data_IF_978107890003
#
_entry.id   IF_978107890003
#
_cell.length_a   1.000
_cell.length_b   1.000
_cell.length_c   1.000
_cell.angle_alpha   90.00
_cell.angle_beta   90.00
_cell.angle_gamma   90.00
#
_symmetry.space_group_name_H-M   'P 1'
#
loop_
_entity.id
_entity.type
_entity.pdbx_description
1 polymer ?
#
# COMPACT_ATOMS: atom_id res chain seq x y z
N UNK A 1 -13.15 2.74 22.18
CA UNK A 1 -12.02 1.71 21.64
C UNK A 1 -11.03 2.65 20.62
N UNK A 2 -10.00 2.06 21.21
CA UNK A 2 -8.47 3.19 20.00
C UNK A 2 -8.75 2.52 18.46
N UNK A 3 -9.11 3.19 17.72
CA UNK A 3 -8.86 2.90 16.44
C UNK A 3 -7.62 1.76 15.97
N UNK A 4 -7.95 1.00 15.23
CA UNK A 4 -6.89 0.37 14.34
C UNK A 4 -6.62 -0.07 13.28
N UNK A 5 -5.19 -0.16 12.81
CA UNK A 5 -4.82 -0.45 11.33
C UNK A 5 -4.22 -1.49 10.91
N UNK A 6 -3.94 -2.56 9.86
CA UNK A 6 -3.43 -3.39 9.62
C UNK A 6 -2.61 -2.59 8.24
N UNK A 7 -1.02 -2.95 8.02
CA UNK A 7 -0.49 -2.13 6.99
C UNK A 7 0.30 -3.27 6.34
N UNK A 8 0.27 -3.49 5.06
CA UNK A 8 1.61 -4.41 4.66
C UNK A 8 2.41 -3.62 4.18
N UNK A 9 3.49 -4.63 4.13
CA UNK A 9 5.08 -3.49 3.15
C UNK A 9 5.36 -3.01 4.39
N UNK A 10 5.37 -2.80 5.68
CA UNK A 10 5.25 -1.84 6.84
C UNK A 10 6.89 -1.77 7.30
N UNK A 11 7.53 -2.40 6.69
CA UNK A 11 8.96 -2.22 7.42
C UNK A 11 9.74 -0.74 6.75
N UNK A 12 9.97 -0.44 5.57
CA UNK A 12 9.84 0.33 4.77
C UNK A 12 9.49 1.72 3.92
N UNK A 13 10.12 2.71 3.83
CA UNK A 13 9.20 3.51 2.52
C UNK A 13 7.87 3.76 2.77
N UNK A 14 6.72 4.11 2.18
CA UNK A 14 5.56 4.80 2.11
C UNK A 14 5.26 3.91 3.49
N UNK A 15 4.70 2.81 3.44
CA UNK A 15 4.87 1.37 4.19
C UNK A 15 5.26 2.17 6.03
N UNK A 16 6.50 2.15 6.06
CA UNK A 16 6.84 2.61 6.89
C UNK A 16 6.55 4.04 7.72
N UNK A 17 6.36 4.87 6.81
CA UNK A 17 6.33 6.32 6.79
C UNK A 17 4.01 6.08 7.69
N UNK A 18 3.46 5.15 6.81
CA UNK A 18 2.15 5.47 7.30
C UNK A 18 2.12 4.40 8.71
N UNK A 19 2.90 3.84 9.02
CA UNK A 19 3.17 2.68 10.46
C UNK A 19 3.30 3.81 11.73
N UNK A 20 4.53 4.99 11.00
CA UNK A 20 4.43 6.15 11.86
C UNK A 20 3.44 6.84 12.16
N UNK A 21 2.84 7.73 11.04
CA UNK A 21 2.22 8.76 10.84
C UNK A 21 0.92 7.56 11.74
N UNK A 22 0.07 6.79 11.39
CA UNK A 22 -0.90 6.13 12.49
C UNK A 22 -0.82 6.08 13.78
N UNK A 23 0.50 5.58 13.86
CA UNK A 23 0.94 5.69 15.59
C UNK A 23 0.72 6.94 16.36
N UNK A 24 1.61 7.52 15.36
CA UNK A 24 1.48 9.09 16.12
C UNK A 24 0.07 9.48 16.70
N UNK A 25 -0.55 9.11 15.52
CA UNK A 25 -2.20 9.46 15.88
C UNK A 25 -2.84 8.55 16.73
N UNK A 26 -2.49 7.73 17.77
CA UNK A 26 -3.09 7.26 18.49
C UNK A 26 -3.47 5.26 18.11
N UNK A 27 -3.44 5.07 16.39
CA UNK A 27 -3.64 4.31 16.14
C UNK A 27 -3.01 2.91 16.89
N UNK A 28 -4.04 1.41 16.61
CA UNK A 28 -3.28 0.59 16.74
C UNK A 28 -2.83 -0.31 16.01
N UNK A 29 -1.51 -0.44 15.81
CA UNK A 29 -0.96 -0.23 14.04
C UNK A 29 -0.27 -1.80 14.56
N UNK A 30 -0.78 -2.56 13.39
CA UNK A 30 -0.18 -3.93 12.89
C UNK A 30 0.78 -3.82 11.53
N UNK A 31 1.71 -4.11 11.70
CA UNK A 31 1.86 -4.18 9.95
C UNK A 31 2.62 -5.22 9.91
N UNK A 32 2.11 -6.06 7.81
CA UNK A 32 2.89 -7.31 7.84
C UNK A 32 4.31 -6.87 7.03
N UNK A 33 5.74 -7.63 7.01
CA UNK A 33 6.88 -7.36 6.42
C UNK A 33 7.08 -8.52 5.68
N UNK A 34 7.61 -8.71 4.80
CA UNK A 34 8.59 -9.52 4.11
C UNK A 34 9.98 -10.43 4.70
N UNK A 35 10.50 -9.36 4.33
CA UNK A 35 12.64 -10.06 4.54
C UNK A 35 13.08 -9.11 5.41
N UNK A 36 12.70 -7.87 5.43
CA UNK A 36 13.86 -7.13 6.41
C UNK A 36 13.32 -6.94 7.93
N UNK A 37 13.69 -8.28 8.48
CA UNK A 37 13.90 -8.69 10.17
C UNK A 37 13.96 -7.17 10.88
N UNK A 38 15.30 -7.01 10.46
CA UNK A 38 16.13 -5.80 11.28
C UNK A 38 14.91 -4.32 11.20
N UNK A 39 14.59 -3.51 10.10
CA UNK A 39 13.57 -2.71 9.65
C UNK A 39 12.73 -2.81 10.63
N UNK A 40 12.07 -3.76 10.34
CA UNK A 40 10.81 -4.00 10.73
C UNK A 40 10.74 -3.89 12.34
N UNK A 41 11.72 -4.62 12.87
CA UNK A 41 12.31 -4.77 14.42
C UNK A 41 12.07 -2.93 15.50
N UNK A 42 13.27 -2.54 14.26
CA UNK A 42 13.51 -0.87 14.72
C UNK A 42 11.88 -0.04 14.75
N UNK A 43 11.40 0.02 13.45
CA UNK A 43 10.55 0.66 13.50
C UNK A 43 9.46 0.35 14.70
N UNK A 44 8.80 -1.22 14.91
CA UNK A 44 7.94 -1.50 15.76
C UNK A 44 8.65 -1.10 17.28
N UNK A 45 10.19 -1.26 17.73
CA UNK A 45 10.04 -0.46 18.74
C UNK A 45 9.95 0.97 18.83
N UNK A 46 10.43 1.87 17.74
CA UNK A 46 10.22 3.52 17.48
C UNK A 46 8.36 3.82 17.92
N UNK A 47 7.98 2.63 17.25
CA UNK A 47 6.30 3.28 17.35
C UNK A 47 5.05 2.50 18.01
N UNK A 48 5.74 1.59 19.02
CA UNK A 48 4.77 0.62 19.52
C UNK A 48 3.85 -0.39 18.91
N UNK A 49 3.99 -0.41 17.32
CA UNK A 49 3.36 -1.23 16.58
C UNK A 49 4.01 -2.90 16.58
N UNK A 50 2.90 -3.70 15.81
CA UNK A 50 2.91 -4.90 16.14
C UNK A 50 3.39 -5.06 14.52
N UNK A 51 4.82 -5.85 14.10
CA UNK A 51 5.42 -6.12 13.37
C UNK A 51 5.39 -7.80 13.23
N UNK A 52 4.61 -8.22 11.91
CA UNK A 52 4.66 -9.31 11.68
C UNK A 52 5.11 -9.95 10.61
N UNK A 53 6.09 -10.92 10.37
CA UNK A 53 6.26 -11.33 8.97
C UNK A 53 5.28 -12.10 7.87
N UNK A 54 5.08 -11.79 6.87
CA UNK A 54 4.33 -12.65 6.15
C UNK A 54 4.35 -12.03 5.07
N UNK A 55 4.79 -13.29 3.83
CA UNK A 55 4.34 -13.10 2.47
C UNK A 55 2.93 -12.75 1.79
N UNK A 56 2.89 -11.71 1.59
CA UNK A 56 1.51 -11.16 0.85
C UNK A 56 0.80 -11.82 -0.07
N UNK A 57 1.75 -12.60 -0.82
CA UNK A 57 1.08 -13.66 -2.02
C UNK A 57 0.46 -14.91 -1.45
N UNK A 58 1.22 -15.09 0.05
CA UNK A 58 0.32 -16.46 0.38
C UNK A 58 -0.91 -16.02 1.47
N UNK A 59 -1.95 -16.39 0.85
CA UNK A 59 -3.33 -16.28 1.50
C UNK A 59 -3.21 -17.13 3.07
N UNK A 60 -2.72 -18.00 3.25
CA UNK A 60 -2.36 -18.53 4.41
C UNK A 60 -1.50 -17.63 5.50
N UNK A 61 -0.88 -16.77 5.22
CA UNK A 61 0.29 -16.60 5.89
C UNK A 61 -0.74 -14.86 6.26
N UNK A 62 -1.17 -14.37 5.05
CA UNK A 62 -1.95 -13.52 5.37
C UNK A 62 -2.84 -13.36 6.60
N UNK A 63 -3.64 -14.63 6.63
CA UNK A 63 -4.43 -15.37 7.71
C UNK A 63 -4.06 -15.04 8.51
N UNK A 64 -3.21 -15.99 8.99
CA UNK A 64 -2.69 -15.93 10.36
C UNK A 64 -1.91 -14.49 10.95
N UNK A 65 -1.30 -13.74 10.13
CA UNK A 65 -0.97 -12.45 10.09
C UNK A 65 -2.36 -11.75 10.73
N UNK A 66 -3.53 -11.58 10.09
CA UNK A 66 -4.81 -10.75 10.81
C UNK A 66 -5.21 -11.47 12.00
N UNK A 67 -5.28 -12.88 12.20
CA UNK A 67 -5.49 -13.55 13.53
C UNK A 67 -4.86 -13.15 14.58
N UNK A 68 -3.33 -12.92 14.30
CA UNK A 68 -1.95 -13.23 15.40
C UNK A 68 -2.50 -11.52 16.02
N UNK A 69 -3.09 -10.90 14.90
CA UNK A 69 -2.82 -8.68 15.43
C UNK A 69 -4.32 -8.66 16.19
N UNK A 70 -5.40 -9.62 15.68
CA UNK A 70 -6.49 -9.18 16.34
C UNK A 70 -6.61 -9.40 17.41
N UNK A 71 -5.98 -10.97 17.86
CA UNK A 71 -5.62 -11.84 19.16
C UNK A 71 -5.08 -10.59 19.75
N UNK A 72 -4.08 -10.10 19.36
CA UNK A 72 -2.56 -9.15 20.05
C UNK A 72 -3.60 -7.86 20.85
N UNK A 73 -4.53 -7.34 20.14
CA UNK A 73 -5.35 -6.22 20.32
C UNK A 73 -6.29 -6.75 20.77
N UNK A 74 -7.16 -7.59 20.91
CA UNK A 74 -8.31 -7.92 21.41
C UNK A 74 -8.93 -7.42 20.58
N UNK A 75 -9.20 -7.12 19.31
CA UNK A 75 -9.89 -6.61 18.34
C UNK A 75 -10.85 -7.25 17.26
N UNK A 76 -12.28 -7.11 16.70
CA UNK A 76 -12.58 -8.12 16.31
C UNK A 76 -12.61 -7.69 14.31
N UNK A 77 -12.20 -6.37 14.29
CA UNK A 77 -11.93 -6.21 13.15
C UNK A 77 -10.39 -4.99 12.87
N UNK A 78 -9.74 -4.59 11.78
CA UNK A 78 -9.04 -3.61 11.85
C UNK A 78 -10.29 -2.13 11.09
N UNK A 79 -10.22 -1.34 11.66
CA UNK A 79 -11.30 0.23 11.06
C UNK A 79 -10.35 0.44 9.89
N UNK A 80 -9.29 0.24 10.06
CA UNK A 80 -8.52 0.56 8.31
C UNK A 80 -7.65 -0.54 7.73
N UNK A 81 -7.41 -0.92 6.79
CA UNK A 81 -6.01 -1.30 5.87
C UNK A 81 -5.89 -0.94 4.94
N UNK A 82 -4.13 -1.20 4.54
CA UNK A 82 -3.55 -0.28 3.72
C UNK A 82 -2.64 -1.72 3.22
N UNK A 83 -3.22 -1.76 1.59
CA UNK A 83 -2.54 -2.34 0.69
C UNK A 83 -1.37 -2.10 0.32
N UNK A 84 -0.13 -2.03 1.02
CA UNK A 84 0.87 -1.17 0.33
C UNK A 84 2.23 -1.97 0.04
N UNK A 85 1.92 -3.20 0.69
CA UNK A 85 3.27 -4.33 -0.10
C UNK A 85 3.38 -4.32 -1.63
N UNK A 86 4.46 -4.20 -2.20
CA UNK A 86 5.06 -4.00 -3.30
C UNK A 86 6.49 -4.13 -3.89
N UNK A 87 6.33 -4.64 -4.80
CA UNK A 87 8.32 -4.73 -5.73
C UNK A 87 8.27 -4.40 -7.42
N UNK A 88 8.88 -3.80 -7.96
CA UNK A 88 9.13 -2.89 -8.69
C UNK A 88 10.49 -4.16 -9.56
N UNK A 89 10.23 -4.18 -10.42
CA UNK A 89 11.07 -4.83 -11.56
C UNK A 89 11.21 -4.31 -13.00
N UNK A 90 12.15 -3.31 -13.70
CA UNK A 90 12.38 -2.79 -15.13
C UNK A 90 13.36 -3.60 -15.94
N UNK A 91 12.81 -3.68 -17.17
CA UNK A 91 13.44 -4.20 -18.48
C UNK A 91 12.51 -4.72 -19.16
N UNK A 92 13.12 -4.52 -20.61
CA UNK A 92 12.29 -5.06 -21.87
C UNK A 92 11.10 -6.19 -21.08
N UNK A 93 10.24 -6.59 -21.64
CA UNK A 93 9.35 -7.64 -21.75
C UNK A 93 10.18 -8.76 -22.45
N UNK A 94 11.08 -8.64 -23.09
CA UNK A 94 11.43 -9.67 -23.70
C UNK A 94 12.40 -10.46 -22.60
N UNK A 95 13.25 -9.41 -21.99
CA UNK A 95 14.07 -9.54 -21.48
C UNK A 95 14.05 -10.66 -19.52
N UNK A 96 12.56 -10.00 -19.50
CA UNK A 96 12.03 -10.82 -17.95
C UNK A 96 11.97 -11.91 -17.51
N UNK A 97 12.21 -12.78 -16.76
CA UNK A 97 12.19 -14.15 -16.46
C UNK A 97 10.92 -14.04 -16.09
N UNK A 98 10.41 -15.33 -15.79
CA UNK A 98 8.63 -15.95 -15.99
C UNK A 98 8.70 -15.43 -14.21
N UNK A 99 9.75 -16.07 -13.65
CA UNK A 99 9.73 -15.81 -12.42
C UNK A 99 9.82 -14.43 -11.51
N UNK A 100 10.24 -13.38 -12.21
CA UNK A 100 9.87 -12.12 -12.36
C UNK A 100 8.61 -11.66 -12.92
N UNK A 101 7.95 -11.79 -13.74
CA UNK A 101 6.41 -11.86 -13.93
C UNK A 101 5.81 -12.75 -12.80
N UNK A 102 5.61 -13.78 -12.41
CA UNK A 102 5.61 -14.31 -11.35
C UNK A 102 5.33 -13.44 -10.24
N UNK A 103 6.43 -13.00 -9.82
CA UNK A 103 6.50 -12.81 -8.17
C UNK A 103 5.77 -11.13 -8.12
N UNK A 104 6.42 -10.09 -9.73
CA UNK A 104 5.56 -8.84 -9.40
C UNK A 104 4.08 -9.11 -10.01
N UNK A 105 3.49 -9.97 -10.30
CA UNK A 105 1.67 -10.41 -10.15
C UNK A 105 1.22 -11.23 -9.04
N UNK A 106 2.13 -11.94 -8.22
CA UNK A 106 1.67 -12.74 -7.03
C UNK A 106 1.81 -11.66 -5.90
N UNK A 107 2.92 -10.72 -5.68
CA UNK A 107 3.04 -9.61 -4.65
C UNK A 107 2.21 -8.48 -4.64
N UNK A 108 2.33 -7.85 -5.90
CA UNK A 108 1.76 -6.54 -6.28
C UNK A 108 0.18 -6.59 -6.21
N UNK A 109 -0.36 -7.82 -6.78
CA UNK A 109 -2.01 -7.55 -7.34
C UNK A 109 -2.81 -8.45 -6.83
N UNK A 110 -1.77 -9.97 -6.55
CA UNK A 110 -2.49 -10.98 -5.89
C UNK A 110 -2.24 -10.98 -4.41
N UNK A 111 -1.36 -10.48 -3.95
CA UNK A 111 -1.02 -9.94 -2.57
C UNK A 111 -2.12 -8.54 -1.78
N UNK A 112 -2.29 -8.00 -2.94
CA UNK A 112 -3.43 -6.98 -2.56
C UNK A 112 -4.56 -7.81 -2.94
N UNK A 113 -5.26 -8.49 -3.05
CA UNK A 113 -6.56 -9.11 -3.28
C UNK A 113 -6.40 -10.19 -1.79
N UNK A 114 -5.47 -10.79 -1.42
CA UNK A 114 -5.38 -11.57 -0.83
C UNK A 114 -6.01 -10.81 0.43
N UNK A 115 -5.02 -9.82 1.08
CA UNK A 115 -5.42 -9.06 2.02
C UNK A 115 -6.33 -8.46 2.39
N UNK A 116 -7.18 -7.97 0.87
CA UNK A 116 -8.60 -7.24 1.05
C UNK A 116 -9.29 -8.04 1.06
N UNK A 117 -9.39 -9.61 0.22
CA UNK A 117 -10.49 -10.57 0.60
C UNK A 117 -10.51 -10.95 2.30
N UNK A 118 -9.14 -10.68 2.98
CA UNK A 118 -9.41 -11.23 4.97
C UNK A 118 -9.88 -9.90 5.70
N UNK A 119 -10.02 -8.71 5.21
CA UNK A 119 -9.55 -7.13 5.30
C UNK A 119 -11.35 -7.73 5.73
N UNK A 120 -12.16 -7.78 4.42
CA UNK A 120 -13.58 -7.70 3.79
C UNK A 120 -14.40 -8.12 4.89
N UNK A 121 -13.73 -9.82 4.76
CA UNK A 121 -15.05 -10.66 6.00
C UNK A 121 -15.53 -10.07 7.16
N UNK A 122 -14.69 -9.63 7.56
CA UNK A 122 -14.94 -8.69 9.10
C UNK A 122 -15.65 -7.69 8.97
N UNK A 123 -15.41 -6.86 8.07
CA UNK A 123 -15.75 -5.30 7.90
C UNK A 123 -17.07 -5.44 7.41
N UNK A 124 -17.15 -6.59 6.61
CA UNK A 124 -19.07 -6.73 5.93
C UNK A 124 -19.76 -6.73 6.90
N UNK A 125 -19.98 -7.63 8.12
CA UNK A 125 -20.10 -8.18 9.29
C UNK A 125 -20.49 -7.17 10.65
N UNK A 126 -19.28 -6.19 10.19
CA UNK A 126 -19.16 -5.59 11.61
C UNK A 126 -19.93 -3.66 10.76
N UNK A 127 -19.99 -3.33 9.22
CA UNK A 127 -20.76 -2.66 8.12
C UNK A 127 -19.96 -1.36 8.52
N UNK A 128 -18.83 -1.46 8.74
CA UNK A 128 -17.59 -0.07 8.89
C UNK A 128 -16.42 -0.63 8.18
N UNK A 129 -15.49 0.08 7.53
CA UNK A 129 -14.26 -0.12 7.07
C UNK A 129 -13.64 1.40 6.53
N UNK A 130 -12.37 1.00 6.05
CA UNK A 130 -11.49 1.74 5.25
C UNK A 130 -10.46 0.55 4.59
N UNK A 131 -10.34 0.67 3.41
CA UNK A 131 -9.29 0.21 2.65
C UNK A 131 -8.37 1.41 1.82
N UNK A 132 -7.03 1.25 2.13
CA UNK A 132 -6.92 2.05 1.15
C UNK A 132 -5.06 1.54 0.43
N UNK A 133 -5.33 1.22 -0.92
CA UNK A 133 -4.48 0.72 -1.93
C UNK A 133 -3.64 1.35 -2.44
N UNK A 134 -2.17 1.00 -2.33
CA UNK A 134 -0.80 1.83 -2.95
C UNK A 134 -1.31 1.61 -4.60
N UNK A 135 -1.49 2.19 -5.20
CA UNK A 135 -1.13 1.59 -7.16
C UNK A 135 0.59 2.51 -7.58
N UNK A 136 0.64 2.92 -8.58
CA UNK A 136 1.35 3.65 -9.10
C UNK A 136 0.97 5.07 -9.97
N UNK A 137 1.73 5.94 -10.30
CA UNK A 137 1.21 6.61 -11.84
C UNK A 137 1.58 5.98 -13.29
N UNK A 138 2.21 4.91 -12.72
CA UNK A 138 2.87 3.80 -13.59
C UNK A 138 1.37 3.06 -14.12
N UNK A 139 0.29 2.82 -12.99
CA UNK A 139 -1.12 2.63 -13.49
C UNK A 139 -2.22 3.55 -14.02
N UNK A 140 -1.26 4.44 -14.34
CA UNK A 140 -2.28 5.35 -14.77
C UNK A 140 -1.80 5.75 -16.36
N UNK A 141 -0.29 5.73 -16.48
CA UNK A 141 0.23 6.50 -17.76
C UNK A 141 0.92 5.51 -18.24
N UNK A 142 1.34 4.78 -19.22
CA UNK A 142 2.26 4.14 -19.99
C UNK A 142 3.94 4.51 -19.41
N UNK A 143 4.38 3.18 -19.20
CA UNK A 143 6.37 2.95 -18.69
C UNK A 143 6.56 2.38 -19.61
N UNK A 144 7.60 2.57 -20.10
CA UNK A 144 8.78 1.69 -21.06
C UNK A 144 9.10 1.24 -20.38
N UNK A 145 10.08 0.10 -20.47
CA UNK A 145 10.45 -0.85 -19.37
C UNK A 145 9.87 -1.41 -18.21
N UNK A 146 8.40 -1.19 -18.05
CA UNK A 146 7.81 -0.92 -16.73
C UNK A 146 6.47 -2.06 -16.55
N UNK A 147 6.35 -2.53 -18.20
CA UNK A 147 4.78 -3.07 -18.39
C UNK A 147 4.15 -4.16 -17.45
N UNK A 148 4.79 -5.10 -16.85
CA UNK A 148 4.87 -5.89 -16.04
C UNK A 148 4.17 -5.29 -14.95
N UNK A 149 5.10 -4.36 -14.12
CA UNK A 149 4.97 -3.36 -12.88
C UNK A 149 3.47 -2.47 -12.83
N UNK A 150 3.20 -2.07 -14.52
CA UNK A 150 2.05 -1.06 -14.86
C UNK A 150 0.99 -1.62 -14.89
N UNK A 151 1.55 -3.12 -15.73
CA UNK A 151 0.02 -3.41 -15.42
C UNK A 151 -0.33 -4.42 -13.85
N UNK A 152 0.16 -4.39 -13.24
CA UNK A 152 0.13 -5.12 -11.49
C UNK A 152 -0.65 -3.72 -10.79
N UNK A 153 -0.41 -2.49 -10.86
CA UNK A 153 -0.62 -1.60 -10.70
C UNK A 153 -2.03 -0.80 -11.39
N UNK A 154 -2.53 -1.11 -12.50
CA UNK A 154 -3.41 -0.41 -13.51
C UNK A 154 -4.77 -1.99 -12.75
N UNK A 155 -4.12 -3.15 -12.69
CA UNK A 155 -4.60 -4.28 -12.22
C UNK A 155 -5.74 -3.59 -10.71
N UNK A 156 -4.65 -3.08 -9.98
CA UNK A 156 -5.11 -2.47 -8.44
C UNK A 156 -6.68 -1.47 -8.39
N UNK A 157 -6.00 -0.14 -9.54
CA UNK A 157 -7.00 0.56 -9.41
C UNK A 157 -8.22 -0.21 -9.95
N UNK A 158 -8.45 -1.47 -11.14
CA UNK A 158 -9.38 -1.88 -11.53
C UNK A 158 -10.66 -2.51 -10.49
N UNK A 159 -9.37 -3.45 -9.73
CA UNK A 159 -9.69 -3.73 -8.56
C UNK A 159 -10.81 -3.23 -7.43
N UNK A 160 -9.77 -1.97 -6.97
CA UNK A 160 -10.20 -0.90 -5.73
C UNK A 160 -11.64 -0.80 -6.57
N UNK A 161 -11.42 -0.13 -7.84
CA UNK A 161 -12.95 0.80 -8.05
C UNK A 161 -14.13 -0.64 -7.68
N UNK A 162 -13.75 -1.75 -8.44
CA UNK A 162 -15.04 -2.85 -8.47
C UNK A 162 -15.50 -2.64 -6.88
N UNK A 163 -14.36 -3.59 -5.92
CA UNK A 163 -14.60 -3.69 -4.64
C UNK A 163 -15.35 -2.62 -4.24
N UNK A 164 -14.88 -1.09 -4.51
CA UNK A 164 -15.49 -0.02 -3.80
C UNK A 164 -17.09 -0.08 -3.88
N UNK A 165 -17.24 -0.08 -4.89
CA UNK A 165 -19.32 -0.41 -5.66
C UNK A 165 -19.54 -1.99 -5.03
N UNK A 166 -18.97 -2.93 -4.93
CA UNK A 166 -19.50 -4.11 -4.18
C UNK A 166 -19.86 -3.61 -2.14
N UNK A 167 -19.32 -3.27 -1.88
CA UNK A 167 -18.50 -3.09 -0.24
C UNK A 167 -19.02 -1.52 -0.25
N UNK A 168 -19.63 -0.60 -0.88
CA UNK A 168 -20.15 0.76 -0.57
C UNK A 168 -21.52 0.77 0.27
N UNK A 169 -22.33 -0.31 0.08
CA UNK A 169 -23.86 -0.52 0.92
C UNK A 169 -23.37 -1.04 2.27
N UNK A 170 -22.16 -2.18 2.47
CA UNK A 170 -22.27 -2.63 3.63
C UNK A 170 -21.27 -1.08 4.11
N UNK A 171 -21.35 -0.01 4.14
CA UNK A 171 -20.51 1.21 5.14
C UNK A 171 -18.88 1.47 4.62
N UNK A 172 -18.36 0.22 3.48
CA UNK A 172 -16.87 0.19 3.64
C UNK A 172 -16.76 0.90 2.10
N UNK A 173 -15.31 2.18 2.79
CA UNK A 173 -14.84 2.56 1.52
C UNK A 173 -13.25 1.76 0.94
N UNK A 174 -13.18 2.19 -0.48
CA UNK A 174 -11.93 1.61 -1.31
C UNK A 174 -11.33 2.55 -1.44
N UNK A 175 -9.93 3.11 -1.71
CA UNK A 175 -9.93 4.09 -2.47
C UNK A 175 -8.28 3.55 -2.88
N UNK A 176 -7.51 4.43 -3.68
CA UNK A 176 -6.50 4.33 -3.97
C UNK A 176 -5.48 5.86 -3.77
N UNK A 177 -4.38 5.37 -3.50
CA UNK A 177 -3.13 6.44 -3.63
C UNK A 177 -2.26 5.82 -5.08
N UNK A 178 -2.22 6.71 -5.62
CA UNK A 178 -0.96 6.76 -6.86
C UNK A 178 -0.07 7.48 -6.67
N UNK A 179 1.02 7.13 -6.05
CA UNK A 179 2.35 7.83 -5.56
C UNK A 179 3.18 8.17 -7.07
N UNK A 180 3.82 9.15 -7.31
CA UNK A 180 4.82 9.33 -7.99
C UNK A 180 6.31 8.94 -8.10
N UNK A 181 7.27 9.53 -7.98
CA UNK A 181 8.64 9.28 -8.15
C UNK A 181 8.74 9.71 -6.00
N UNK A 182 8.90 8.25 -5.39
CA UNK A 182 9.41 9.01 -3.72
C UNK A 182 10.58 8.34 -3.54
N UNK A 183 11.15 9.07 -2.82
CA UNK A 183 12.69 8.75 -2.31
C UNK A 183 12.24 7.60 -1.28
N UNK A 184 12.37 6.35 -1.65
CA UNK A 184 12.17 4.97 -1.30
C UNK A 184 13.60 4.38 -1.30
N UNK A 185 13.92 3.24 -0.63
CA UNK A 185 15.00 2.51 -1.62
C UNK A 185 14.66 1.68 -2.54
N UNK A 186 13.16 1.57 -3.22
CA UNK A 186 12.61 1.19 -4.35
C UNK A 186 13.44 1.60 -5.48
N UNK A 187 13.76 3.01 -5.01
CA UNK A 187 14.49 3.68 -6.29
C UNK A 187 16.65 3.93 -5.90
N UNK A 188 16.89 3.21 -5.11
CA UNK A 188 18.11 2.57 -4.35
C UNK A 188 19.14 2.06 -6.07
N UNK A 189 18.42 1.92 -7.15
CA UNK A 189 19.57 1.60 -8.42
C UNK A 189 19.15 2.78 -9.41
N UNK A 190 18.94 4.10 -8.82
CA UNK A 190 18.85 5.35 -10.12
C UNK A 190 20.23 6.05 -9.32
N UNK A 191 20.79 6.68 -10.22
CA UNK A 191 22.08 7.73 -10.03
C UNK A 191 21.25 8.73 -9.75
N UNK A 192 22.18 9.80 -8.72
CA UNK A 192 21.94 11.18 -8.66
C UNK A 192 21.62 11.92 -10.35
N UNK A 193 22.09 11.61 -11.26
CA UNK A 193 22.04 12.12 -12.64
C UNK A 193 20.00 11.88 -13.13
N UNK A 194 19.65 10.28 -12.30
CA UNK A 194 18.86 9.99 -12.76
C UNK A 194 17.55 10.49 -11.94
N UNK A 195 17.71 10.78 -10.31
CA UNK A 195 17.56 11.01 -9.75
C UNK A 195 16.42 12.71 -10.00
N UNK A 196 17.82 13.87 -10.48
CA UNK A 196 17.77 14.47 -11.07
C UNK A 196 16.61 15.04 -12.10
N UNK A 197 16.75 14.41 -12.63
CA UNK A 197 16.00 14.19 -14.51
C UNK A 197 14.58 14.01 -14.10
N UNK A 198 13.87 12.99 -12.84
CA UNK A 198 12.95 12.30 -13.04
C UNK A 198 12.52 14.26 -12.06
N UNK A 199 13.25 14.75 -11.15
CA UNK A 199 12.48 15.77 -10.36
C UNK A 199 12.02 17.17 -11.70
N UNK A 200 12.77 17.50 -12.66
CA UNK A 200 13.00 17.85 -13.82
C UNK A 200 11.28 17.77 -14.29
N UNK A 201 10.98 16.64 -14.72
CA UNK A 201 10.17 16.06 -15.24
C UNK A 201 9.43 16.04 -14.73
N UNK A 202 9.39 16.13 -13.14
CA UNK A 202 8.44 16.48 -11.90
C UNK A 202 7.64 17.90 -12.24
N UNK A 203 6.51 18.43 -12.93
CA UNK A 203 5.96 19.94 -12.32
C UNK A 203 6.13 20.66 -11.40
N UNK A 204 6.37 19.84 -9.90
CA UNK A 204 7.10 20.86 -8.52
C UNK A 204 7.73 20.35 -8.62
N UNK A 205 9.23 20.27 -9.60
CA UNK A 205 10.40 20.21 -9.34
C UNK A 205 10.95 19.55 -8.45
N UNK A 206 10.87 18.52 -7.98
CA UNK A 206 11.15 17.24 -7.05
C UNK A 206 10.83 16.17 -6.83
N UNK A 207 11.00 15.06 -6.38
CA UNK A 207 10.84 13.79 -6.26
C UNK A 207 9.98 13.99 -4.79
N UNK A 208 8.66 13.33 -3.96
CA UNK A 208 8.49 13.24 -3.39
C UNK A 208 8.61 12.61 -2.18
N UNK A 209 7.96 12.87 -1.11
CA UNK A 209 8.38 11.89 0.57
C UNK A 209 7.36 11.23 0.89
N UNK A 210 8.19 9.79 1.33
CA UNK A 210 7.11 8.82 1.80
C UNK A 210 5.83 9.36 3.11
N UNK A 211 6.59 10.53 3.32
CA UNK A 211 5.46 11.23 4.50
C UNK A 211 4.43 12.01 4.00
N UNK A 212 4.72 12.59 2.70
CA UNK A 212 3.57 13.23 1.31
C UNK A 212 2.43 12.02 0.92
N UNK A 213 2.94 10.91 0.81
CA UNK A 213 2.15 9.57 0.44
C UNK A 213 0.93 8.83 1.86
N UNK A 214 2.53 9.00 3.01
CA UNK A 214 1.66 8.20 4.10
C UNK A 214 -0.05 9.70 4.46
N UNK A 215 0.57 11.07 4.31
CA UNK A 215 -0.64 11.85 4.78
C UNK A 215 -1.67 11.58 3.94
N UNK A 216 -1.57 11.39 2.28
CA UNK A 216 -2.78 10.77 1.70
C UNK A 216 -3.43 10.16 1.94
N UNK A 217 -2.72 8.36 2.32
CA UNK A 217 -3.15 7.49 3.33
C UNK A 217 -4.20 7.39 4.05
N UNK A 218 -3.22 8.17 4.80
CA UNK A 218 -4.36 8.65 6.44
C UNK A 218 -5.41 9.84 6.03
N UNK A 219 -5.62 10.80 5.63
CA UNK A 219 -6.62 11.49 5.27
C UNK A 219 -7.66 10.73 4.33
N UNK A 220 -7.43 9.70 3.24
CA UNK A 220 -7.96 8.87 2.47
C UNK A 220 -8.64 7.74 3.95
N UNK A 221 -8.01 7.44 4.79
CA UNK A 221 -8.56 6.50 5.75
C UNK A 221 -9.79 6.96 6.80
N UNK A 222 -9.25 8.35 6.80
CA UNK A 222 -9.90 9.46 8.13
C UNK A 222 -11.59 9.10 7.80
N UNK A 223 -12.40 10.00 8.60
CA UNK A 223 -13.94 10.00 8.89
C UNK A 223 -14.26 11.81 7.73
N UNK A 224 -12.94 12.61 7.46
CA UNK A 224 -12.97 13.50 6.63
C UNK A 224 -12.73 12.75 4.85
N UNK A 225 -12.85 11.87 4.95
CA UNK A 225 -12.97 11.19 3.41
C UNK A 225 -14.25 10.51 3.54
N UNK A 226 -15.20 10.37 3.96
CA UNK A 226 -16.49 9.65 4.62
C UNK A 226 -17.82 9.38 3.31
N UNK A 227 -17.01 10.68 2.02
CA UNK A 227 -18.30 10.51 1.06
C UNK A 227 -16.73 10.49 -0.30
N UNK A 228 -15.81 9.72 0.12
CA UNK A 228 -14.95 9.51 -1.39
C UNK A 228 -14.80 7.76 -1.33
N UNK A 229 -15.25 7.28 -2.61
CA UNK A 229 -15.41 5.72 -2.40
C UNK A 229 -14.61 5.73 -3.64
N UNK A 230 -14.20 4.71 -4.36
CA UNK A 230 -13.78 3.99 -5.88
C UNK A 230 -12.62 5.15 -6.36
N UNK A 231 -12.01 5.92 -5.25
CA UNK A 231 -11.20 7.13 -6.14
C UNK A 231 -10.04 6.89 -5.99
N UNK A 232 -9.20 7.23 -7.10
CA UNK A 232 -7.82 7.40 -7.26
C UNK A 232 -7.40 8.48 -6.94
N UNK A 233 -6.57 8.82 -5.85
CA UNK A 233 -5.69 10.09 -5.69
C UNK A 233 -4.00 10.11 -5.66
N UNK A 234 -3.63 10.90 -7.01
CA UNK A 234 -2.17 11.08 -6.97
C UNK A 234 -1.95 11.94 -6.06
N UNK A 235 0.08 11.48 -5.90
CA UNK A 235 0.33 11.96 -4.96
C UNK A 235 1.91 12.03 -5.75
N UNK A 236 1.57 12.62 -6.96
CA UNK A 236 3.07 12.16 -7.69
C UNK A 236 3.55 13.71 -8.66
N UNK A 237 3.21 15.08 -7.24
CA UNK A 237 3.98 16.36 -8.11
C UNK A 237 2.92 17.33 -9.47
N UNK A 238 2.51 16.75 -9.97
CA UNK A 238 1.95 16.78 -11.33
C UNK A 238 2.11 15.77 -12.02
N UNK A 239 3.14 14.58 -11.80
CA UNK A 239 4.19 13.89 -13.43
C UNK A 239 2.68 13.42 -13.90
N UNK A 240 1.76 12.69 -13.42
CA UNK A 240 1.00 12.26 -14.29
C UNK A 240 0.36 12.76 -14.67
N UNK A 241 -0.27 13.90 -14.55
CA UNK A 241 -1.53 14.90 -15.78
C UNK A 241 -1.03 14.70 -17.06
#
# INVERSE_FOLDING_TARGET
MRKSVFITGGSRGIGAACVELFSKNGFSVAFAYGSDDKAAQKLAAKTSALAIKADVSDAKQIEKAFDQARTYFGIPIFDVVVCNAGISASGLITDMSDEDVDNLIGINLVGTINVSRKAVAHMVEAKKGSIVMISSMWGLRAASCESVYAATKAGIIGFARSLAAELGPSGIRVNVVSPGVIATDMNSEYSEADISALAEETPLGRIGLPEEVAEAVYYLASDKASFINGQVLGVDGGFAV
#
